data_IF_429645548244
#
_entry.id   IF_429645548244
#
_cell.length_a   1.000
_cell.length_b   1.000
_cell.length_c   1.000
_cell.angle_alpha   90.00
_cell.angle_beta   90.00
_cell.angle_gamma   90.00
#
_symmetry.space_group_name_H-M   'P 1'
#
loop_
_entity.id
_entity.type
_entity.pdbx_description
1 polymer ?
#
# COMPACT_ATOMS: atom_id res chain seq x y z
N UNK A 1 -1.59 -31.30 -38.90
CA UNK A 1 -0.42 -30.76 -38.40
C UNK A 1 0.26 -29.32 -38.51
N UNK A 2 -0.31 -28.39 -38.01
CA UNK A 2 0.22 -26.90 -38.38
C UNK A 2 -0.08 -25.66 -37.05
N UNK A 3 -0.24 -26.48 -35.78
CA UNK A 3 -0.34 -25.57 -34.94
C UNK A 3 0.59 -24.53 -34.16
N UNK A 4 1.66 -24.93 -34.99
CA UNK A 4 2.96 -24.53 -34.50
C UNK A 4 3.46 -23.19 -35.00
N UNK A 5 2.88 -22.48 -35.98
CA UNK A 5 2.84 -21.08 -35.61
C UNK A 5 1.95 -19.72 -35.35
N UNK A 6 0.68 -20.46 -34.90
CA UNK A 6 0.34 -19.57 -34.19
C UNK A 6 0.29 -19.20 -32.93
N UNK A 7 0.89 -20.45 -32.42
CA UNK A 7 2.03 -20.28 -31.34
C UNK A 7 2.43 -19.36 -30.23
N UNK A 8 3.58 -19.26 -31.81
CA UNK A 8 4.80 -17.91 -31.82
C UNK A 8 4.28 -16.38 -31.50
N UNK A 9 3.54 -16.27 -32.34
CA UNK A 9 2.59 -14.49 -31.89
C UNK A 9 1.94 -14.42 -30.74
N UNK A 10 1.35 -15.61 -29.94
CA UNK A 10 0.93 -15.04 -28.66
C UNK A 10 1.51 -15.05 -27.43
N UNK A 11 2.93 -15.21 -27.75
CA UNK A 11 3.88 -14.75 -26.92
C UNK A 11 4.52 -13.79 -26.51
N UNK A 12 3.87 -12.43 -27.72
CA UNK A 12 4.62 -11.69 -27.89
C UNK A 12 3.95 -10.25 -26.99
N UNK A 13 3.05 -10.76 -26.39
CA UNK A 13 1.87 -9.45 -26.15
C UNK A 13 2.05 -9.29 -24.58
N UNK A 14 3.26 -9.01 -23.67
CA UNK A 14 3.56 -8.64 -22.66
C UNK A 14 4.63 -8.12 -22.29
N UNK A 15 4.68 -6.62 -22.69
CA UNK A 15 5.50 -5.66 -22.80
C UNK A 15 5.92 -5.14 -21.40
N UNK A 16 6.92 -6.14 -20.92
CA UNK A 16 8.15 -5.57 -20.14
C UNK A 16 9.14 -6.68 -20.01
N UNK A 17 8.96 -7.44 -21.25
CA UNK A 17 9.76 -8.75 -20.80
C UNK A 17 11.22 -8.09 -21.51
N UNK A 18 11.88 -7.11 -21.05
CA UNK A 18 13.03 -6.62 -21.44
C UNK A 18 14.30 -6.45 -20.14
N UNK A 19 13.72 -5.71 -18.84
CA UNK A 19 14.49 -5.28 -17.96
C UNK A 19 14.73 -6.46 -16.93
N UNK A 20 16.15 -6.49 -16.76
CA UNK A 20 16.55 -7.37 -15.31
C UNK A 20 15.53 -7.25 -13.97
N UNK A 21 14.89 -8.81 -13.26
CA UNK A 21 14.64 -8.79 -12.72
C UNK A 21 14.94 -8.34 -11.69
N UNK A 22 15.93 -7.61 -11.07
CA UNK A 22 16.42 -6.58 -9.72
C UNK A 22 16.19 -4.94 -10.80
N UNK A 23 16.15 -4.73 -11.92
CA UNK A 23 15.60 -3.46 -12.46
C UNK A 23 13.73 -3.13 -11.51
N UNK A 24 13.59 -4.16 -12.22
CA UNK A 24 11.99 -4.42 -11.39
C UNK A 24 11.81 -4.25 -10.10
N UNK A 25 12.40 -4.94 -9.26
CA UNK A 25 12.15 -4.51 -7.71
C UNK A 25 12.68 -3.18 -7.63
N UNK A 26 13.41 -2.84 -7.88
CA UNK A 26 14.46 -1.52 -7.25
C UNK A 26 13.28 -0.22 -8.27
N UNK A 27 12.49 -0.60 -9.08
CA UNK A 27 11.35 0.67 -9.47
C UNK A 27 10.75 0.31 -8.57
N UNK A 28 9.48 -1.23 -8.04
CA UNK A 28 8.63 -0.94 -7.57
C UNK A 28 9.39 -0.71 -6.16
N UNK A 29 10.23 -0.59 -5.18
CA UNK A 29 10.72 -0.42 -3.70
C UNK A 29 10.80 1.19 -4.14
N UNK A 30 11.58 1.56 -4.91
CA UNK A 30 11.58 3.23 -5.55
C UNK A 30 9.96 3.94 -5.31
N UNK A 31 9.13 3.20 -6.31
CA UNK A 31 7.81 3.64 -5.97
C UNK A 31 7.26 3.77 -4.99
N UNK A 32 7.38 2.22 -4.24
CA UNK A 32 6.58 2.56 -2.47
C UNK A 32 7.12 3.47 -1.63
N UNK A 33 9.01 3.75 -2.27
CA UNK A 33 9.48 4.48 -0.99
C UNK A 33 8.85 6.54 -1.27
N UNK A 34 8.88 6.30 -2.78
CA UNK A 34 8.21 7.55 -3.25
C UNK A 34 6.86 7.85 -2.60
N UNK A 35 6.22 7.29 -2.64
CA UNK A 35 4.40 6.66 -1.82
C UNK A 35 4.65 7.52 -0.57
N UNK A 36 6.02 6.62 0.78
CA UNK A 36 5.93 6.52 1.78
C UNK A 36 6.38 8.25 2.17
N UNK A 37 7.10 8.70 1.51
CA UNK A 37 8.04 9.66 1.79
C UNK A 37 7.69 11.06 1.07
N UNK A 38 6.62 10.73 -0.23
CA UNK A 38 6.33 12.01 -0.40
C UNK A 38 4.90 12.10 -0.35
N UNK A 39 4.11 11.02 -0.96
CA UNK A 39 2.42 11.19 -1.29
C UNK A 39 2.19 11.08 0.17
N UNK A 40 2.06 10.39 0.62
CA UNK A 40 1.83 10.38 2.56
C UNK A 40 1.88 11.58 3.15
N UNK A 41 3.12 12.24 2.98
CA UNK A 41 3.14 13.46 3.72
C UNK A 41 2.35 14.67 3.51
N UNK A 42 2.54 14.92 1.88
CA UNK A 42 1.70 15.95 1.11
C UNK A 42 0.16 15.16 1.71
N UNK A 43 -0.84 14.39 1.60
CA UNK A 43 -2.03 14.26 1.84
C UNK A 43 -1.85 14.67 3.15
N UNK A 44 -1.20 14.27 4.23
CA UNK A 44 -1.17 14.75 5.81
C UNK A 44 -1.01 16.32 5.82
N UNK A 45 -0.40 17.04 5.00
CA UNK A 45 -0.73 18.41 5.29
C UNK A 45 -1.55 19.07 4.84
N UNK A 46 -2.93 18.24 3.88
CA UNK A 46 -4.17 19.05 3.45
C UNK A 46 -4.80 19.07 4.98
N UNK A 47 -5.62 20.35 4.68
CA UNK A 47 -6.55 21.22 6.08
C UNK A 47 -7.26 19.89 5.87
N UNK A 48 -8.01 19.34 5.49
CA UNK A 48 -8.79 18.06 5.92
C UNK A 48 -8.36 16.89 6.58
N UNK A 49 -6.85 16.78 6.54
CA UNK A 49 -6.75 15.45 6.87
C UNK A 49 -6.45 16.05 8.47
N UNK A 50 -5.42 17.24 8.36
CA UNK A 50 -5.06 17.87 9.20
C UNK A 50 -6.28 18.17 10.46
N UNK A 51 -7.36 18.20 10.07
CA UNK A 51 -8.63 18.67 10.91
C UNK A 51 -9.01 17.49 11.44
N UNK A 52 -9.13 16.32 10.60
CA UNK A 52 -9.38 15.36 11.12
C UNK A 52 -8.36 14.52 12.25
N UNK A 53 -6.85 14.53 12.02
CA UNK A 53 -6.00 14.21 12.96
C UNK A 53 -6.42 14.90 14.39
N UNK A 54 -6.38 16.26 13.95
CA UNK A 54 -6.44 16.80 15.49
C UNK A 54 -7.63 16.72 15.96
N UNK A 55 -8.41 16.33 15.17
CA UNK A 55 -10.27 15.99 15.83
C UNK A 55 -10.04 14.68 16.58
N UNK A 56 -8.99 13.61 16.52
CA UNK A 56 -8.67 12.34 17.03
C UNK A 56 -7.44 12.58 18.05
N UNK A 57 -7.12 13.56 17.67
CA UNK A 57 -5.52 13.95 18.92
C UNK A 57 -6.49 14.46 20.37
N UNK A 58 -7.42 15.25 20.08
CA UNK A 58 -8.23 15.78 20.84
C UNK A 58 -9.06 14.37 21.65
N UNK A 59 -9.72 13.90 20.83
CA UNK A 59 -10.08 12.55 21.82
C UNK A 59 -9.07 11.60 22.33
N UNK A 60 -7.76 12.09 22.59
CA UNK A 60 -6.84 11.06 22.90
C UNK A 60 -6.44 10.09 22.08
N UNK A 61 -6.90 9.99 20.61
CA UNK A 61 -6.72 8.79 20.34
C UNK A 61 -5.04 9.12 19.61
N UNK A 62 -3.98 8.82 19.55
CA UNK A 62 -3.09 8.85 19.02
C UNK A 62 -2.90 8.20 17.52
N UNK A 63 -3.02 8.89 15.94
CA UNK A 63 -3.56 8.34 14.99
C UNK A 63 -2.12 7.47 14.46
N UNK A 64 -1.02 8.19 14.97
CA UNK A 64 0.55 7.45 14.67
C UNK A 64 0.66 5.89 15.51
N UNK A 65 0.14 5.80 16.90
CA UNK A 65 -0.27 4.80 17.51
C UNK A 65 -1.15 3.93 17.48
N UNK A 66 -2.31 4.25 16.98
CA UNK A 66 -3.11 3.40 16.79
C UNK A 66 -3.48 1.69 15.71
N UNK A 67 -2.37 1.58 15.43
CA UNK A 67 -1.86 0.45 14.79
C UNK A 67 -1.53 -0.35 15.65
N UNK A 68 -1.01 -0.23 16.91
CA UNK A 68 -0.06 -1.25 18.24
C UNK A 68 -1.03 -0.97 19.14
N UNK A 69 -1.27 -0.36 19.59
CA UNK A 69 -1.57 -0.59 20.92
C UNK A 69 -3.26 -0.77 21.12
N UNK A 70 -4.33 -0.78 19.65
CA UNK A 70 -5.69 -1.43 20.34
C UNK A 70 -5.85 -2.44 19.66
N UNK A 71 -4.64 -3.45 18.70
CA UNK A 71 -5.13 -4.66 18.74
C UNK A 71 -5.21 -5.49 19.95
N UNK A 72 -4.57 -5.38 21.06
CA UNK A 72 -5.41 -6.26 22.16
C UNK A 72 -6.57 -5.57 22.77
N UNK A 73 -6.61 -4.30 22.64
CA UNK A 73 -8.79 -3.91 23.05
C UNK A 73 -9.43 -4.20 21.88
N UNK A 74 -8.80 -4.64 21.17
CA UNK A 74 -10.16 -4.77 19.96
C UNK A 74 -10.35 -6.41 20.15
N UNK A 75 -9.39 -6.98 20.60
CA UNK A 75 -9.63 -8.44 20.93
C UNK A 75 -10.44 -8.60 22.05
N UNK A 76 -10.30 -8.26 23.08
CA UNK A 76 -11.91 -7.73 24.32
C UNK A 76 -12.57 -7.66 23.83
N UNK A 77 -13.33 -6.83 22.43
CA UNK A 77 -14.31 -6.50 22.46
C UNK A 77 -14.97 -7.85 21.68
N UNK A 78 -14.26 -8.47 20.95
CA UNK A 78 -14.54 -9.52 20.38
C UNK A 78 -15.17 -11.14 21.19
N UNK A 79 -14.50 -10.99 22.32
CA UNK A 79 -14.49 -12.13 23.23
C UNK A 79 -15.59 -11.89 24.34
N UNK A 80 -16.20 -10.89 24.26
CA UNK A 80 -17.27 -10.11 24.77
C UNK A 80 -18.37 -11.00 24.18
N UNK A 81 -18.92 -11.16 22.58
CA UNK A 81 -19.82 -11.44 22.19
C UNK A 81 -20.33 -13.04 22.09
N UNK A 82 -19.36 -13.68 22.64
CA UNK A 82 -19.65 -15.31 23.10
C UNK A 82 -20.17 -15.53 24.68
#
# INVERSE_FOLDING_TARGET
MSNTAAQRECRSNWHIAGLAPGVRLALAVLAIAAIWLVVLPRIGALPMVREYIAHNEALGINPAGKFYSEVPAMLRLLDRDE
#
